data_IF_316807200471
#
_entry.id   IF_316807200471
#
_cell.length_a   1.000
_cell.length_b   1.000
_cell.length_c   1.000
_cell.angle_alpha   90.00
_cell.angle_beta   90.00
_cell.angle_gamma   90.00
#
_symmetry.space_group_name_H-M   'P 1'
#
loop_
_entity.id
_entity.type
_entity.pdbx_description
1 polymer ?
#
# COMPACT_ATOMS: atom_id res chain seq x y z
N UNK A 1 13.45 -9.10 4.71
CA UNK A 1 12.78 -8.12 4.06
C UNK A 1 11.39 -8.49 3.17
N UNK A 2 11.62 -9.49 1.71
CA UNK A 2 10.96 -9.79 1.07
C UNK A 2 10.19 -11.11 1.59
N UNK A 3 10.92 -12.27 1.91
CA UNK A 3 10.75 -13.18 3.03
C UNK A 3 9.63 -12.79 3.88
N UNK A 4 10.01 -11.84 4.57
CA UNK A 4 9.08 -11.71 5.80
C UNK A 4 7.77 -11.32 5.55
N UNK A 5 7.61 -10.04 4.35
CA UNK A 5 6.33 -9.64 4.07
C UNK A 5 5.65 -11.39 3.61
N UNK A 6 6.13 -11.77 3.00
CA UNK A 6 5.53 -13.03 1.88
C UNK A 6 5.17 -14.07 3.54
N UNK A 7 5.75 -14.15 4.58
CA UNK A 7 5.68 -15.16 5.93
C UNK A 7 4.06 -14.26 6.41
N UNK A 8 4.46 -12.78 6.09
CA UNK A 8 2.89 -12.42 7.00
C UNK A 8 1.72 -12.68 6.30
N UNK A 9 1.50 -12.55 5.00
CA UNK A 9 0.49 -12.59 3.88
C UNK A 9 0.01 -14.17 4.12
N UNK A 10 0.80 -15.05 4.28
CA UNK A 10 0.83 -16.48 4.07
C UNK A 10 0.01 -16.73 5.57
N UNK A 11 0.36 -16.43 6.71
CA UNK A 11 -0.15 -16.64 8.08
C UNK A 11 -1.33 -15.52 8.38
N UNK A 12 -1.50 -14.34 8.27
CA UNK A 12 -2.73 -13.70 8.21
C UNK A 12 -3.63 -14.46 7.81
N UNK A 13 -4.03 -14.96 6.72
CA UNK A 13 -5.42 -15.24 6.24
C UNK A 13 -5.95 -16.39 7.45
N UNK A 14 -5.10 -17.49 7.31
CA UNK A 14 -5.04 -18.93 8.16
C UNK A 14 -5.18 -18.26 10.00
N UNK A 15 -5.04 -16.73 10.03
CA UNK A 15 -5.44 -16.48 11.58
C UNK A 15 -6.95 -15.53 11.55
N UNK A 16 -7.07 -14.84 10.72
CA UNK A 16 -8.81 -14.85 10.23
C UNK A 16 -9.58 -15.70 10.53
N UNK A 17 -9.64 -16.38 9.28
CA UNK A 17 -10.45 -18.08 9.00
C UNK A 17 -10.88 -18.84 10.45
N UNK A 18 -9.96 -18.32 11.95
CA UNK A 18 -10.52 -18.50 12.77
C UNK A 18 -11.67 -17.58 13.40
N UNK A 19 -12.10 -16.66 12.49
CA UNK A 19 -12.88 -15.95 13.30
C UNK A 19 -13.77 -15.87 11.85
N UNK A 20 -13.92 -16.93 10.62
CA UNK A 20 -14.71 -16.44 9.79
C UNK A 20 -15.04 -15.16 9.07
N UNK A 21 -13.27 -14.56 9.01
CA UNK A 21 -13.04 -13.44 8.09
C UNK A 21 -12.58 -13.60 7.42
N UNK A 22 -12.09 -13.33 5.60
CA UNK A 22 -11.85 -13.74 4.71
C UNK A 22 -10.78 -12.07 4.18
N UNK A 23 -10.01 -12.31 3.72
CA UNK A 23 -9.10 -11.00 3.16
C UNK A 23 -9.36 -10.70 1.74
N UNK A 24 -10.43 -9.71 1.53
CA UNK A 24 -9.94 -9.16 -0.20
C UNK A 24 -9.24 -8.59 -0.95
N UNK A 25 -8.71 -9.66 -1.82
CA UNK A 25 -7.58 -9.36 -2.74
C UNK A 25 -7.41 -8.07 -3.56
N UNK A 26 -8.43 -7.22 -3.51
CA UNK A 26 -8.04 -6.05 -4.22
C UNK A 26 -7.89 -4.86 -3.49
N UNK A 27 -8.17 -5.10 -2.18
CA UNK A 27 -8.08 -4.10 -1.11
C UNK A 27 -6.45 -3.99 -0.01
N UNK A 28 -6.29 -5.69 -0.63
CA UNK A 28 -4.61 -6.14 0.29
C UNK A 28 -3.94 -6.72 -0.50
N UNK A 29 -3.28 -5.60 -0.74
CA UNK A 29 -1.79 -5.84 -1.97
C UNK A 29 -0.44 -5.22 -1.38
N UNK A 30 0.53 -6.36 -1.92
CA UNK A 30 1.99 -5.95 -1.59
C UNK A 30 2.45 -5.01 -2.37
N UNK A 31 2.69 -4.10 -1.30
CA UNK A 31 2.86 -2.74 -2.06
C UNK A 31 4.61 -2.12 -2.22
N UNK A 32 5.69 -2.37 -2.56
CA UNK A 32 6.72 -2.45 -2.72
C UNK A 32 7.48 -0.53 -2.42
N UNK A 33 7.68 -0.13 -1.18
CA UNK A 33 7.81 1.24 -1.12
C UNK A 33 8.95 1.29 -0.55
N UNK A 34 10.02 2.31 -0.66
CA UNK A 34 11.44 2.81 -0.22
C UNK A 34 12.04 3.08 -0.62
N UNK A 35 13.05 3.77 -0.20
CA UNK A 35 14.21 4.13 -1.01
C UNK A 35 14.60 3.59 -2.39
N UNK A 36 15.18 2.14 -2.17
CA UNK A 36 15.94 1.69 -3.31
C UNK A 36 14.74 1.34 -4.74
N UNK A 37 13.69 0.79 -4.28
CA UNK A 37 12.82 1.13 -5.38
C UNK A 37 12.32 1.89 -6.02
N UNK A 38 12.32 2.85 -5.26
CA UNK A 38 11.90 4.36 -5.57
C UNK A 38 13.13 4.98 -6.79
N UNK A 39 14.87 4.71 -6.32
CA UNK A 39 15.50 4.79 -7.30
C UNK A 39 15.89 4.03 -8.40
N UNK A 40 15.21 2.55 -8.36
CA UNK A 40 15.15 2.08 -9.79
C UNK A 40 14.15 2.08 -10.34
N UNK A 41 12.70 2.67 -10.14
CA UNK A 41 11.82 2.81 -10.93
C UNK A 41 12.47 4.37 -11.89
N UNK A 42 13.26 5.08 -10.70
CA UNK A 42 13.29 6.13 -11.05
C UNK A 42 13.88 6.79 -12.33
N UNK A 43 15.19 5.92 -11.78
CA UNK A 43 16.13 5.03 -13.48
C UNK A 43 15.14 5.16 -14.67
N UNK A 44 13.86 4.07 -14.41
CA UNK A 44 12.69 3.29 -15.64
C UNK A 44 12.18 4.44 -15.63
N UNK A 45 12.21 5.71 -15.37
CA UNK A 45 11.09 6.90 -15.86
C UNK A 45 9.99 6.41 -14.95
N UNK A 46 9.64 5.57 -14.05
CA UNK A 46 8.25 5.22 -13.23
C UNK A 46 8.42 6.19 -12.20
N UNK A 47 7.03 5.98 -11.75
CA UNK A 47 6.59 6.65 -9.86
C UNK A 47 6.68 5.28 -9.72
N UNK A 48 6.98 5.40 -8.58
CA UNK A 48 6.41 4.39 -6.69
C UNK A 48 4.94 4.60 -6.77
N UNK A 49 4.39 2.78 -6.91
CA UNK A 49 3.13 3.26 -6.48
C UNK A 49 2.73 3.57 -4.57
N UNK A 50 1.52 4.47 -4.75
CA UNK A 50 1.40 5.03 -3.73
C UNK A 50 -0.01 4.54 -3.10
N UNK A 51 -0.47 4.81 -1.70
CA UNK A 51 -1.86 3.86 -1.56
C UNK A 51 -2.14 4.78 -0.04
N UNK A 52 -3.28 4.56 -0.16
CA UNK A 52 -4.46 5.24 1.02
C UNK A 52 -4.35 3.90 2.41
N UNK A 53 -4.33 4.86 3.58
CA UNK A 53 -4.45 4.06 4.76
C UNK A 53 -4.99 5.01 5.80
N UNK A 54 -6.16 4.46 6.06
CA UNK A 54 -7.13 5.17 7.25
C UNK A 54 -7.04 6.99 7.20
N UNK A 55 -7.32 7.20 5.86
CA UNK A 55 -7.58 8.52 5.53
C UNK A 55 -6.28 9.69 5.09
N UNK A 56 -5.43 8.82 5.18
CA UNK A 56 -4.24 9.15 4.52
C UNK A 56 -3.57 8.70 3.13
N UNK A 57 -2.74 9.44 2.13
CA UNK A 57 -1.90 8.50 1.14
C UNK A 57 -0.76 8.81 1.47
N UNK A 58 -0.03 7.88 1.19
CA UNK A 58 0.87 7.74 1.56
C UNK A 58 1.81 7.51 0.04
N UNK A 59 3.01 8.39 0.27
CA UNK A 59 3.63 8.21 -1.32
C UNK A 59 5.06 8.33 -0.80
N UNK A 60 5.81 7.77 -1.73
CA UNK A 60 7.38 8.11 -2.04
C UNK A 60 8.04 9.21 -2.90
N UNK A 61 8.52 10.33 -2.61
CA UNK A 61 8.83 11.64 -3.26
C UNK A 61 10.92 12.02 -3.00
N UNK A 62 10.90 12.72 -4.16
CA UNK A 62 11.86 12.55 -4.05
C UNK A 62 12.25 14.72 -3.59
N UNK A 63 12.73 14.35 -2.50
CA UNK A 63 13.13 15.60 -1.78
C UNK A 63 13.74 17.18 -2.98
N UNK A 64 13.75 18.26 -2.23
CA UNK A 64 14.49 19.21 -3.18
C UNK A 64 15.79 19.26 -3.32
N UNK A 65 16.87 18.13 -1.79
CA UNK A 65 17.86 17.81 -2.06
C UNK A 65 18.30 16.30 -2.57
N UNK A 66 17.83 16.40 -3.66
CA UNK A 66 17.49 14.57 -4.31
C UNK A 66 17.43 13.59 -3.58
N UNK A 67 17.10 13.19 -2.12
CA UNK A 67 16.99 12.05 -1.47
C UNK A 67 15.37 11.50 -1.48
N UNK A 68 15.30 10.46 -1.59
CA UNK A 68 13.86 10.12 -1.57
C UNK A 68 13.34 9.95 -0.28
N UNK A 69 11.92 9.98 -0.11
CA UNK A 69 11.37 10.04 1.41
C UNK A 69 10.18 9.33 1.64
N UNK A 70 9.56 8.88 2.26
CA UNK A 70 8.00 8.53 2.41
C UNK A 70 7.56 10.03 2.97
N UNK A 71 5.94 9.84 2.64
CA UNK A 71 5.31 11.30 2.56
C UNK A 71 3.83 10.72 3.20
N UNK A 72 3.57 11.30 4.10
CA UNK A 72 2.06 11.56 4.40
C UNK A 72 1.07 12.75 3.96
N UNK A 73 -0.10 12.31 3.07
CA UNK A 73 -1.06 13.78 3.32
C UNK A 73 -2.17 13.33 3.56
N UNK A 74 -2.88 14.04 4.12
CA UNK A 74 -4.33 14.17 4.33
C UNK A 74 -5.22 13.51 3.03
N UNK A 75 -5.44 12.60 3.05
CA UNK A 75 -5.98 12.45 1.56
C UNK A 75 -7.66 12.78 1.30
N UNK A 76 -8.07 13.80 0.45
CA UNK A 76 -9.54 13.97 0.18
C UNK A 76 -10.51 13.06 0.97
N UNK A 77 -11.96 13.65 1.37
CA UNK A 77 -12.34 13.08 1.64
C UNK A 77 -13.06 11.86 1.04
N UNK A 78 -13.25 10.62 1.62
CA UNK A 78 -13.34 9.19 1.02
C UNK A 78 -14.23 9.36 0.07
N UNK A 79 -14.75 9.80 -1.47
CA UNK A 79 -16.09 9.42 -2.14
C UNK A 79 -16.75 7.92 -1.69
N UNK A 80 -18.10 7.92 -1.10
CA UNK A 80 -18.44 6.89 -0.26
C UNK A 80 -19.22 6.21 -1.40
N UNK A 81 -19.61 6.76 -2.50
CA UNK A 81 -19.86 6.07 -3.70
C UNK A 81 -18.86 4.76 -4.01
N UNK A 82 -17.82 4.42 -3.36
CA UNK A 82 -16.42 3.46 -3.90
C UNK A 82 -16.97 2.17 -2.73
N UNK A 83 -17.85 2.57 -1.58
CA UNK A 83 -18.35 1.24 -0.59
C UNK A 83 -19.34 1.05 -0.36
N UNK A 84 -20.16 1.63 -1.54
CA UNK A 84 -21.73 0.54 -2.03
C UNK A 84 -22.16 -0.49 -2.98
N UNK A 85 -20.91 -0.95 -3.81
CA UNK A 85 -20.81 -1.99 -4.48
C UNK A 85 -20.51 -3.13 -4.06
N UNK A 86 -20.59 -3.79 -3.11
CA UNK A 86 -19.84 -5.23 -2.47
C UNK A 86 -20.59 -5.76 -1.41
N UNK A 87 -21.97 -5.79 -1.48
CA UNK A 87 -22.44 -7.07 -0.42
C UNK A 87 -23.60 -7.29 -1.67
N UNK A 88 -23.48 -8.71 -1.76
CA UNK A 88 -24.46 -9.72 -2.49
C UNK A 88 -25.27 -9.69 -0.95
#
# INVERSE_FOLDING_TARGET
MKVDVKRFYDVLPKRLNKYELNIDEAKSQMIKSGRDNATNLAKQSKKIASYNFLGFTCYCSKSKRLKFQDKIKSAKPIDESVFVHSIP
#
